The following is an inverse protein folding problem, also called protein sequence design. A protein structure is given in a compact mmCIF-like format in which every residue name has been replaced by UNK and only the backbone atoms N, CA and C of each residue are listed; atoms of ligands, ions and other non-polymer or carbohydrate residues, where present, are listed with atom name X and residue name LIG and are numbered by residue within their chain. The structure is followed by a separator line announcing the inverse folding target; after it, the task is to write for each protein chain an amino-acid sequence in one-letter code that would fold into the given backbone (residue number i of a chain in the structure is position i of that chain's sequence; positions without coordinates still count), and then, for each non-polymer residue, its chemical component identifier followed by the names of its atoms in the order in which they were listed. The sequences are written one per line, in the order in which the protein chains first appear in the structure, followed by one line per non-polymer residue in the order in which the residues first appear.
data_IF_451595334939
#
_entry.id   IF_451595334939
#
_cell.length_a   1.000
_cell.length_b   1.000
_cell.length_c   1.000
_cell.angle_alpha   90.00
_cell.angle_beta   90.00
_cell.angle_gamma   90.00
#
_symmetry.space_group_name_H-M   'P 1'
#
loop_
_entity.id
_entity.type
_entity.pdbx_description
1 polymer ?
#
# COMPACT_ATOMS: atom_id res chain seq x y z
N UNK A 1 -8.73 13.98 -10.18
CA UNK A 1 -7.37 14.43 -9.47
C UNK A 1 -7.30 15.14 -10.59
N UNK A 2 -6.89 16.52 -9.77
CA UNK A 2 -5.88 17.74 -10.09
C UNK A 2 -4.02 16.67 -10.14
N UNK A 3 -3.66 16.64 -11.11
CA UNK A 3 -2.03 16.41 -10.78
C UNK A 3 -1.22 17.29 -10.10
N UNK A 4 -0.86 16.72 -8.56
CA UNK A 4 -0.26 18.02 -8.28
C UNK A 4 1.38 17.22 -8.66
N UNK A 5 2.24 18.12 -8.82
CA UNK A 5 3.95 17.71 -8.93
C UNK A 5 4.48 17.11 -7.73
N UNK A 6 5.46 16.68 -8.43
CA UNK A 6 6.16 15.93 -7.06
C UNK A 6 6.92 16.81 -5.98
N UNK A 7 7.29 17.75 -6.07
CA UNK A 7 8.10 18.65 -5.41
C UNK A 7 6.98 19.54 -4.50
N UNK A 8 5.74 20.00 -4.85
CA UNK A 8 4.16 20.32 -3.90
C UNK A 8 3.92 19.11 -3.18
N UNK A 9 3.96 17.92 -3.11
CA UNK A 9 3.70 17.29 -2.58
C UNK A 9 4.87 16.56 -1.09
N UNK A 10 5.98 16.90 -1.80
CA UNK A 10 7.28 16.70 -0.71
C UNK A 10 7.77 17.66 0.15
N UNK A 11 6.91 19.54 -0.44
CA UNK A 11 6.69 20.52 0.39
C UNK A 11 5.68 20.63 1.65
N UNK A 12 4.33 19.72 1.07
CA UNK A 12 3.60 19.73 2.46
C UNK A 12 3.80 18.75 3.33
N UNK A 13 4.87 17.63 2.80
CA UNK A 13 4.95 16.63 3.87
C UNK A 13 6.39 17.08 4.48
N UNK A 14 7.15 17.78 3.74
CA UNK A 14 8.24 18.95 5.33
C UNK A 14 7.41 19.81 5.64
N UNK A 15 6.47 20.81 5.07
CA UNK A 15 5.68 21.14 6.39
C UNK A 15 5.25 20.81 7.25
N UNK A 16 4.26 19.77 7.19
CA UNK A 16 3.60 18.89 7.83
C UNK A 16 4.56 18.23 8.85
N UNK A 17 5.75 18.00 8.60
CA UNK A 17 6.47 17.70 9.52
C UNK A 17 7.44 18.54 10.82
N UNK A 18 7.41 19.89 9.90
CA UNK A 18 7.82 20.97 11.03
C UNK A 18 6.42 21.28 11.26
N UNK A 19 5.28 20.73 11.74
CA UNK A 19 4.39 20.47 12.88
C UNK A 19 3.42 22.06 12.25
N UNK A 20 3.37 22.62 11.18
CA UNK A 20 2.79 23.89 10.34
C UNK A 20 1.36 23.11 10.01
N UNK A 21 0.26 23.72 10.41
CA UNK A 21 -1.06 23.66 10.18
C UNK A 21 -1.69 23.39 9.13
N UNK A 22 -2.19 21.93 8.42
CA UNK A 22 -2.99 22.32 7.07
C UNK A 22 -3.70 23.12 6.33
N UNK A 23 -4.24 23.99 7.67
CA UNK A 23 -5.00 24.98 7.08
C UNK A 23 -4.00 26.41 6.46
N UNK A 24 -2.84 26.85 7.08
CA UNK A 24 -1.56 27.18 6.39
C UNK A 24 -1.05 26.73 5.44
N UNK A 25 -0.83 25.55 5.43
CA UNK A 25 0.07 24.95 4.16
C UNK A 25 -1.10 25.18 3.11
N UNK A 26 -2.54 25.03 2.91
CA UNK A 26 -3.08 25.42 2.15
C UNK A 26 -2.78 26.75 1.61
N UNK A 27 -3.09 27.55 2.27
CA UNK A 27 -3.14 28.84 2.21
C UNK A 27 -1.59 29.59 1.26
N UNK A 28 -0.64 28.89 1.87
CA UNK A 28 0.49 29.30 1.48
C UNK A 28 1.16 28.72 -0.11
N UNK A 29 0.55 27.30 -0.74
CA UNK A 29 0.99 27.01 -1.51
C UNK A 29 -0.14 26.70 -2.26
N UNK A 30 -1.44 27.65 -2.74
CA UNK A 30 -2.58 27.84 -2.80
C UNK A 30 -3.19 26.45 -3.48
N UNK A 31 -3.19 25.25 -2.62
CA UNK A 31 -3.53 24.26 -2.73
C UNK A 31 -5.08 23.83 -1.73
N UNK A 32 -6.47 23.44 -2.46
CA UNK A 32 -7.49 23.32 -1.64
C UNK A 32 -6.93 21.79 -0.06
N UNK A 33 -7.72 22.53 1.11
CA UNK A 33 -7.22 21.65 2.18
C UNK A 33 -7.57 20.49 2.15
N UNK A 34 -8.27 19.74 1.37
CA UNK A 34 -8.52 18.63 1.05
C UNK A 34 -7.86 17.70 0.59
N UNK A 35 -7.08 18.19 -0.85
CA UNK A 35 -5.44 17.67 -1.28
C UNK A 35 -4.42 17.21 -0.22
N UNK A 36 -4.37 18.66 0.50
CA UNK A 36 -3.22 18.69 1.85
C UNK A 36 -3.07 17.29 2.26
N UNK A 37 -4.58 17.55 3.09
CA UNK A 37 -4.35 15.89 4.19
C UNK A 37 -4.81 14.67 3.40
N UNK A 38 -5.19 14.85 1.75
CA UNK A 38 -5.13 12.99 1.42
C UNK A 38 -3.65 13.05 0.93
N UNK A 39 -2.55 14.17 0.45
CA UNK A 39 -1.07 13.86 0.54
C UNK A 39 -0.62 13.19 2.31
N UNK A 40 -1.10 14.12 3.06
CA UNK A 40 -0.34 13.50 4.53
C UNK A 40 -1.28 12.26 4.73
N UNK A 41 -2.38 11.98 4.71
CA UNK A 41 -2.73 10.32 4.86
C UNK A 41 -2.45 9.44 4.15
N UNK A 42 -2.22 9.98 2.77
CA UNK A 42 -1.06 8.99 1.59
C UNK A 42 0.11 8.13 2.12
N UNK A 43 0.91 9.78 2.39
CA UNK A 43 2.42 9.69 3.43
C UNK A 43 2.34 8.50 4.59
N UNK A 44 1.30 8.47 5.24
CA UNK A 44 1.26 8.07 7.12
C UNK A 44 0.95 6.68 6.41
N UNK A 45 0.10 6.19 5.57
CA UNK A 45 -0.44 4.81 5.26
C UNK A 45 1.00 3.97 4.48
N UNK A 46 1.99 4.44 4.10
CA UNK A 46 3.23 4.39 3.36
C UNK A 46 4.50 4.18 3.99
N UNK A 47 3.93 4.53 5.59
CA UNK A 47 5.27 4.45 6.78
C UNK A 47 5.95 6.07 6.97
N UNK A 48 5.18 7.12 6.36
CA UNK A 48 6.02 8.13 6.86
C UNK A 48 5.73 9.20 8.01
N UNK A 49 6.62 8.72 9.05
CA UNK A 49 6.22 9.04 10.26
C UNK A 49 7.63 10.16 10.60
N UNK A 50 7.27 11.57 10.53
CA UNK A 50 7.83 12.91 10.87
C UNK A 50 8.45 12.67 12.04
N UNK A 51 7.90 12.50 13.46
CA UNK A 51 8.52 12.20 14.76
C UNK A 51 9.51 11.18 14.68
N UNK A 52 10.26 10.16 14.05
CA UNK A 52 11.04 9.26 14.09
C UNK A 52 12.20 9.92 12.95
N UNK A 53 11.55 9.96 11.33
CA UNK A 53 12.60 10.56 10.34
C UNK A 53 12.09 11.72 9.18
N UNK A 54 12.75 12.59 9.41
CA UNK A 54 11.30 13.96 8.83
C UNK A 54 12.05 13.69 7.20
N UNK A 55 12.76 12.19 7.00
CA UNK A 55 13.20 12.89 5.91
C UNK A 55 11.98 12.41 4.66
N UNK A 56 11.79 12.86 3.65
CA UNK A 56 10.90 12.69 2.95
C UNK A 56 11.64 11.80 1.41
N UNK A 57 11.38 10.45 1.38
CA UNK A 57 11.45 9.30 0.58
C UNK A 57 10.53 9.79 -1.07
N UNK A 58 11.16 9.10 -1.73
CA UNK A 58 10.51 9.20 -3.47
C UNK A 58 9.06 8.06 -3.45
N UNK A 59 9.37 7.29 -2.06
CA UNK A 59 8.14 6.62 -2.20
C UNK A 59 7.12 6.56 -1.59
N UNK A 60 7.05 8.06 -0.70
CA UNK A 60 6.01 7.93 -0.13
C UNK A 60 5.51 9.14 -0.62
N UNK A 61 5.76 9.42 -1.88
CA UNK A 61 4.97 10.78 -2.44
C UNK A 61 4.40 10.51 -3.63
N UNK A 62 5.47 9.50 -4.54
CA UNK A 62 5.26 8.51 -5.84
C UNK A 62 3.57 8.48 -5.67
N UNK A 63 2.99 8.97 -6.92
CA UNK A 63 0.86 8.39 -7.27
C UNK A 63 1.21 6.73 -7.60
N UNK A 64 0.30 5.86 -7.05
CA UNK A 64 0.41 4.52 -7.18
C UNK A 64 -0.15 4.32 -8.81
N UNK A 65 -0.10 3.34 -8.97
CA UNK A 65 -0.25 3.09 -10.41
C UNK A 65 -1.81 2.84 -10.51
N UNK A 66 -2.55 4.40 -11.59
CA UNK A 66 -3.45 4.30 -11.86
C UNK A 66 -3.98 3.05 -12.52
N UNK A 67 -4.80 2.25 -11.86
CA UNK A 67 -5.65 1.21 -11.75
C UNK A 67 -7.18 1.47 -13.17
N UNK A 68 -6.62 1.94 -14.03
CA UNK A 68 -7.32 2.53 -14.80
C UNK A 68 -8.20 1.07 -15.61
N UNK A 69 -9.25 1.53 -16.47
CA UNK A 69 -9.76 0.20 -17.17
C UNK A 69 -8.62 -0.32 -18.25
N UNK A 70 -7.98 -1.38 -18.24
CA UNK A 70 -6.75 -1.72 -19.27
C UNK A 70 -7.25 -1.51 -20.28
N UNK A 71 -6.92 -0.74 -21.23
CA UNK A 71 -6.79 -0.22 -22.65
C UNK A 71 -6.49 -1.54 -23.38
N UNK A 72 -7.72 -1.72 -23.98
CA UNK A 72 -7.38 -2.76 -25.08
C UNK A 72 -6.96 -2.59 -26.20
N UNK A 73 -5.56 -2.91 -26.31
CA UNK A 73 -5.05 -2.82 -27.12
C UNK A 73 -3.11 -2.63 -26.72
N UNK A 74 -2.18 -2.55 -26.53
CA UNK A 74 -0.67 -2.40 -26.57
C UNK A 74 -0.23 -3.98 -27.03
N UNK A 75 -0.49 -4.43 -28.15
CA UNK A 75 0.84 -5.72 -28.66
C UNK A 75 1.66 -5.59 -27.37
N UNK A 76 2.19 -6.21 -26.23
CA UNK A 76 3.84 -7.10 -26.29
C UNK A 76 4.01 -8.15 -27.14
N UNK A 77 4.42 -7.36 -27.69
CA UNK A 77 5.71 -8.38 -28.62
C UNK A 77 6.49 -8.73 -27.62
N UNK A 78 5.90 -9.97 -26.99
CA UNK A 78 7.09 -10.69 -26.82
C UNK A 78 7.93 -11.75 -27.76
N UNK A 79 9.07 -11.40 -27.95
CA UNK A 79 9.65 -12.49 -28.54
C UNK A 79 10.58 -13.29 -27.53
N UNK A 80 9.97 -14.97 -27.50
CA UNK A 80 10.96 -15.82 -27.19
C UNK A 80 11.52 -16.26 -25.68
N UNK A 81 11.38 -17.03 -25.12
CA UNK A 81 11.07 -18.47 -25.70
C UNK A 81 10.70 -19.56 -24.96
N UNK A 82 9.99 -20.86 -25.52
CA UNK A 82 9.48 -22.29 -24.69
C UNK A 82 10.91 -22.25 -24.04
N UNK A 83 9.96 -23.38 -22.83
CA UNK A 83 10.31 -24.95 -22.96
C UNK A 83 9.06 -25.24 -21.68
N UNK A 84 8.03 -25.83 -22.27
CA UNK A 84 8.14 -27.63 -22.15
C UNK A 84 7.58 -27.49 -20.41
N UNK A 85 6.13 -28.08 -19.64
CA UNK A 85 5.89 -29.68 -20.79
C UNK A 85 4.60 -29.79 -19.59
N UNK A 86 3.61 -30.22 -19.78
CA UNK A 86 3.34 -31.98 -18.75
C UNK A 86 2.25 -30.84 -18.72
N UNK A 87 0.74 -31.50 -19.26
CA UNK A 87 -0.16 -32.13 -18.68
C UNK A 87 -0.53 -33.11 -17.61
N UNK A 88 -1.34 -33.05 -16.66
CA UNK A 88 -1.36 -34.36 -15.52
C UNK A 88 -2.58 -34.35 -14.72
N UNK A 89 -3.81 -34.28 -15.54
CA UNK A 89 -4.90 -34.08 -14.10
C UNK A 89 -4.37 -36.03 -13.47
N UNK A 90 -4.73 -35.46 -12.04
CA UNK A 90 -4.79 -36.62 -11.25
C UNK A 90 -5.94 -36.29 -9.85
N UNK A 91 -6.43 -37.06 -9.79
CA UNK A 91 -7.69 -37.31 -8.70
C UNK A 91 -7.09 -37.57 -7.27
N UNK A 92 -7.60 -37.68 -5.74
CA UNK A 92 -7.57 -38.51 -4.77
C UNK A 92 -6.42 -39.32 -4.38
N UNK A 93 -6.12 -39.51 -3.08
CA UNK A 93 -6.82 -39.87 -2.04
C UNK A 93 -5.84 -39.85 -0.70
N UNK A 94 -6.73 -40.02 0.04
CA UNK A 94 -6.75 -40.01 1.71
C UNK A 94 -5.94 -40.56 2.45
N UNK A 95 -5.86 -40.29 4.21
CA UNK A 95 -5.65 -40.94 5.01
C UNK A 95 -4.16 -40.74 5.90
N UNK A 96 -3.96 -40.01 7.21
CA UNK A 96 -3.45 -41.01 8.13
C UNK A 96 -3.69 -39.78 9.35
N UNK A 97 -4.76 -40.09 10.23
CA UNK A 97 -4.58 -41.12 11.43
C UNK A 97 -3.05 -40.35 12.46
N UNK A 98 -3.58 -40.96 13.57
CA UNK A 98 -2.89 -40.43 14.94
C UNK A 98 -3.21 -39.51 15.99
N UNK A 99 -3.80 -39.05 16.45
CA UNK A 99 -4.28 -39.70 18.13
C UNK A 99 -3.20 -38.20 19.20
N UNK A 100 -3.62 -38.10 20.59
CA UNK A 100 -3.61 -37.72 21.39
C UNK A 100 -4.03 -36.23 21.82
N UNK A 101 -5.34 -36.58 22.37
CA UNK A 101 -5.79 -36.62 23.58
C UNK A 101 -5.51 -35.79 24.79
N UNK A 102 -5.74 -35.12 25.72
CA UNK A 102 -6.76 -35.38 26.49
C UNK A 102 -6.59 -33.89 26.66
N UNK A 103 -8.54 -33.35 26.94
CA UNK A 103 -8.49 -32.37 28.27
C UNK A 103 -9.55 -33.30 28.75
N UNK A 104 -10.30 -33.03 30.14
CA UNK A 104 -10.56 -31.99 30.41
C UNK A 104 -10.12 -31.51 32.17
N UNK A 105 -10.56 -30.79 32.93
CA UNK A 105 -11.33 -30.38 34.21
C UNK A 105 -11.21 -29.40 35.24
N UNK A 106 -11.84 -29.20 36.13
CA UNK A 106 -13.02 -28.21 36.06
C UNK A 106 -12.96 -27.32 37.24
N UNK A 107 -14.10 -26.60 37.07
CA UNK A 107 -14.41 -25.26 37.65
C UNK A 107 -14.02 -25.74 39.30
N UNK A 108 -14.10 -24.48 39.75
CA UNK A 108 -14.54 -24.18 40.80
C UNK A 108 -14.64 -22.18 41.59
N UNK A 109 -15.98 -21.77 41.70
CA UNK A 109 -16.08 -20.59 42.20
C UNK A 109 -15.30 -20.79 43.77
N UNK A 110 -15.28 -18.93 44.33
CA UNK A 110 -15.49 -18.86 45.30
C UNK A 110 -15.92 -17.33 45.38
#
# INVERSE_FOLDING_TARGET
MGYHPIELRIQVLSLSAFGVPPKAIAAGLDIPIRSVQRIIHRAKERGFDPATNPRVKMEYVEDAERSGRPKKGSKVVAAEGQVESGSGSGVETEVEAGEGKLMPEAETQA
#
